data_IF_324584478682
#
_entry.id   IF_324584478682
#
_cell.length_a   1.000
_cell.length_b   1.000
_cell.length_c   1.000
_cell.angle_alpha   90.00
_cell.angle_beta   90.00
_cell.angle_gamma   90.00
#
_symmetry.space_group_name_H-M   'P 1'
#
loop_
_entity.id
_entity.type
_entity.pdbx_description
1 polymer ?
#
# COMPACT_ATOMS: atom_id res chain seq x y z
N UNK A 1 -40.14 -50.58 -26.38
CA UNK A 1 -41.14 -50.21 -25.88
C UNK A 1 -41.75 -49.97 -24.64
N UNK A 2 -42.00 -48.74 -24.35
CA UNK A 2 -42.05 -48.20 -22.65
C UNK A 2 -41.87 -48.89 -21.65
N UNK A 3 -41.28 -47.94 -20.48
CA UNK A 3 -41.94 -47.22 -19.75
C UNK A 3 -42.20 -48.05 -18.38
N UNK A 4 -42.25 -48.12 -16.89
CA UNK A 4 -42.25 -47.04 -16.22
C UNK A 4 -41.73 -47.45 -15.02
N UNK A 5 -40.53 -46.47 -14.35
CA UNK A 5 -40.51 -45.56 -13.24
C UNK A 5 -41.43 -45.68 -11.97
N UNK A 6 -40.62 -45.17 -10.58
CA UNK A 6 -40.97 -44.95 -9.68
C UNK A 6 -41.27 -46.92 -8.83
N UNK A 7 -40.89 -46.52 -7.65
CA UNK A 7 -41.05 -46.11 -6.36
C UNK A 7 -40.32 -47.14 -5.23
N UNK A 8 -39.36 -46.72 -4.13
CA UNK A 8 -38.97 -45.43 -3.44
C UNK A 8 -37.72 -45.80 -2.43
N UNK A 9 -37.29 -44.53 -1.77
CA UNK A 9 -36.92 -44.28 -0.34
C UNK A 9 -36.64 -45.43 0.38
N UNK A 10 -35.54 -46.28 1.33
CA UNK A 10 -34.88 -44.71 2.41
C UNK A 10 -33.72 -45.37 2.37
N UNK A 11 -32.36 -44.08 2.15
CA UNK A 11 -31.08 -44.60 2.83
C UNK A 11 -30.30 -42.98 2.70
N UNK A 12 -30.56 -42.63 3.34
CA UNK A 12 -30.09 -40.90 3.48
C UNK A 12 -29.23 -40.60 4.71
N UNK A 13 -28.02 -39.69 4.94
CA UNK A 13 -27.27 -39.06 5.85
C UNK A 13 -26.14 -39.98 6.22
N UNK A 14 -25.09 -40.39 5.18
CA UNK A 14 -24.19 -39.96 5.22
C UNK A 14 -22.92 -39.30 4.03
N UNK A 15 -23.38 -38.94 2.80
CA UNK A 15 -23.07 -37.95 2.24
C UNK A 15 -22.32 -36.30 3.10
N UNK A 16 -21.20 -37.04 3.37
CA UNK A 16 -20.73 -35.61 3.93
C UNK A 16 -20.46 -34.64 2.90
N UNK A 17 -20.94 -33.32 3.38
CA UNK A 17 -21.11 -31.86 2.78
C UNK A 17 -19.54 -32.13 2.39
N UNK A 18 -19.03 -32.42 1.45
CA UNK A 18 -18.43 -32.17 0.49
C UNK A 18 -18.11 -30.38 -0.08
N UNK A 19 -17.18 -29.68 0.95
CA UNK A 19 -17.32 -27.91 0.59
C UNK A 19 -16.09 -28.60 -0.58
N UNK A 20 -17.01 -28.57 -1.86
CA UNK A 20 -16.58 -28.26 -2.88
C UNK A 20 -16.28 -26.69 -3.28
N UNK A 21 -14.74 -26.07 -2.50
CA UNK A 21 -14.39 -25.26 -2.35
C UNK A 21 -14.50 -24.51 -3.73
N UNK A 22 -15.05 -23.30 -4.09
CA UNK A 22 -14.96 -23.06 -5.63
C UNK A 22 -13.52 -22.24 -5.68
N UNK A 23 -12.96 -23.06 -6.27
CA UNK A 23 -11.86 -22.62 -6.76
C UNK A 23 -12.13 -21.63 -8.17
N UNK A 24 -12.59 -20.42 -7.47
CA UNK A 24 -12.60 -18.93 -8.48
C UNK A 24 -11.57 -19.16 -9.29
N UNK A 25 -11.68 -19.67 -10.72
CA UNK A 25 -10.19 -19.49 -11.35
C UNK A 25 -10.20 -17.95 -11.96
N UNK A 26 -9.90 -17.21 -11.04
CA UNK A 26 -8.89 -15.93 -10.95
C UNK A 26 -8.04 -15.52 -11.94
N UNK A 27 -8.64 -15.40 -13.44
CA UNK A 27 -7.66 -14.96 -14.59
C UNK A 27 -6.64 -14.07 -14.55
N UNK A 28 -5.54 -14.82 -14.47
CA UNK A 28 -4.43 -14.53 -14.41
C UNK A 28 -3.72 -13.89 -15.51
N UNK A 29 -4.07 -12.85 -16.01
CA UNK A 29 -3.73 -12.33 -17.48
C UNK A 29 -2.18 -12.37 -17.51
N UNK A 30 -2.01 -13.10 -18.01
CA UNK A 30 -0.72 -13.07 -18.48
C UNK A 30 -0.50 -12.22 -19.73
N UNK A 31 0.53 -11.91 -19.57
CA UNK A 31 1.37 -10.62 -21.04
C UNK A 31 1.39 -11.59 -21.98
N UNK A 32 1.14 -11.64 -23.54
CA UNK A 32 1.48 -12.20 -24.77
C UNK A 32 2.98 -12.35 -24.44
N UNK A 33 3.52 -13.24 -25.09
CA UNK A 33 5.38 -13.70 -24.84
C UNK A 33 6.29 -12.54 -25.11
N UNK A 34 5.48 -11.87 -26.87
CA UNK A 34 6.35 -10.99 -26.86
C UNK A 34 6.09 -9.20 -26.45
N UNK A 35 4.87 -9.30 -25.26
CA UNK A 35 4.87 -8.21 -24.62
C UNK A 35 5.46 -8.30 -23.36
N UNK A 36 5.48 -9.49 -22.65
CA UNK A 36 6.55 -10.33 -21.54
C UNK A 36 7.69 -10.14 -22.00
N UNK A 37 8.70 -10.30 -22.90
CA UNK A 37 9.85 -9.85 -23.54
C UNK A 37 9.86 -8.64 -23.63
N UNK A 38 9.20 -7.47 -23.90
CA UNK A 38 9.36 -6.20 -23.89
C UNK A 38 9.30 -5.55 -23.02
N UNK A 39 8.53 -5.89 -21.97
CA UNK A 39 9.06 -5.46 -20.32
C UNK A 39 10.28 -5.80 -20.09
N UNK A 40 10.47 -6.98 -20.02
CA UNK A 40 11.84 -7.28 -19.89
C UNK A 40 12.75 -6.26 -19.69
N UNK A 41 12.99 -6.21 -21.61
CA UNK A 41 13.90 -5.04 -22.10
C UNK A 41 14.04 -4.08 -21.25
N UNK A 42 12.48 -3.58 -20.91
CA UNK A 42 12.25 -1.86 -20.59
C UNK A 42 12.75 -1.92 -18.70
N UNK A 43 12.61 -2.95 -17.88
CA UNK A 43 13.34 -3.33 -16.84
C UNK A 43 14.56 -3.59 -17.10
N UNK A 44 15.38 -3.89 -18.12
CA UNK A 44 16.78 -4.16 -17.83
C UNK A 44 17.46 -2.96 -18.07
N UNK A 45 16.93 -2.27 -19.20
CA UNK A 45 17.45 -0.65 -19.68
C UNK A 45 17.33 0.44 -17.97
N UNK A 46 16.21 0.27 -17.24
CA UNK A 46 16.44 0.85 -15.78
C UNK A 46 17.18 1.37 -15.22
N UNK A 47 18.36 0.00 -15.26
CA UNK A 47 19.72 0.18 -14.61
C UNK A 47 20.64 1.44 -15.06
N UNK A 48 20.68 1.01 -16.92
CA UNK A 48 21.56 1.94 -17.54
C UNK A 48 21.44 2.81 -17.70
N UNK A 49 20.13 3.60 -17.96
CA UNK A 49 19.80 4.44 -18.58
C UNK A 49 18.55 6.00 -17.69
N UNK A 50 19.21 6.70 -18.29
CA UNK A 50 17.83 8.04 -17.75
C UNK A 50 16.87 8.00 -19.08
N UNK A 51 16.37 6.52 -19.09
CA UNK A 51 14.95 6.56 -19.82
C UNK A 51 13.98 6.53 -19.21
N UNK A 52 13.89 6.59 -17.69
CA UNK A 52 12.76 6.01 -16.59
C UNK A 52 11.54 6.75 -16.85
N UNK A 53 11.38 8.03 -17.70
CA UNK A 53 9.85 8.49 -17.80
C UNK A 53 9.66 7.86 -19.07
N UNK A 54 9.86 7.39 -20.23
CA UNK A 54 9.45 6.60 -21.32
C UNK A 54 9.28 5.50 -20.79
N UNK A 55 9.78 4.80 -19.97
CA UNK A 55 9.34 4.10 -19.77
C UNK A 55 8.26 3.50 -18.89
N UNK A 56 8.07 4.87 -17.96
CA UNK A 56 6.75 5.10 -17.54
C UNK A 56 5.78 5.33 -18.12
N UNK A 57 5.86 5.95 -19.21
CA UNK A 57 4.69 5.92 -20.05
C UNK A 57 4.08 4.42 -20.72
N UNK A 58 5.37 3.95 -21.18
CA UNK A 58 4.92 2.52 -21.52
C UNK A 58 4.31 1.57 -20.85
N UNK A 59 4.33 2.03 -19.80
CA UNK A 59 3.98 0.58 -18.53
C UNK A 59 2.62 1.35 -18.25
N UNK A 60 2.38 2.49 -18.03
CA UNK A 60 1.00 3.26 -17.93
C UNK A 60 -0.24 2.46 -19.22
N UNK A 61 0.71 2.45 -20.51
CA UNK A 61 -0.12 2.07 -21.89
C UNK A 61 -0.48 1.06 -21.51
N UNK A 62 0.51 -0.46 -21.14
CA UNK A 62 0.41 -1.61 -20.71
C UNK A 62 -0.75 -1.79 -19.54
N UNK A 63 -0.63 -1.54 -18.14
CA UNK A 63 -0.88 -1.22 -17.20
C UNK A 63 -0.84 -2.20 -16.12
N UNK A 64 -1.63 -2.94 -15.52
CA UNK A 64 -1.10 -4.09 -14.35
C UNK A 64 -0.84 -5.27 -14.64
N UNK A 65 -1.01 -5.15 -16.16
CA UNK A 65 0.17 -6.37 -16.98
C UNK A 65 1.33 -6.57 -16.39
N UNK A 66 2.32 -5.11 -16.17
CA UNK A 66 3.30 -5.21 -15.68
C UNK A 66 3.92 -5.76 -14.41
N UNK A 67 2.66 -6.00 -13.54
CA UNK A 67 3.03 -6.21 -12.28
C UNK A 67 3.85 -7.56 -11.95
N UNK A 68 3.67 -8.57 -12.21
CA UNK A 68 4.07 -9.77 -12.51
C UNK A 68 5.73 -9.57 -12.43
N UNK A 69 5.77 -9.08 -13.39
CA UNK A 69 7.44 -8.79 -14.21
C UNK A 69 8.48 -7.87 -13.31
N UNK A 70 7.66 -6.60 -12.88
CA UNK A 70 7.88 -5.88 -12.19
C UNK A 70 8.59 -6.22 -10.35
N UNK A 71 7.65 -7.25 -10.03
CA UNK A 71 7.97 -8.32 -8.80
C UNK A 71 8.91 -8.89 -8.96
N UNK A 72 8.84 -9.73 -10.14
CA UNK A 72 10.47 -11.03 -10.46
C UNK A 72 11.52 -10.37 -10.12
N UNK A 73 11.37 -9.04 -10.84
CA UNK A 73 12.83 -8.03 -11.11
C UNK A 73 12.94 -7.35 -9.48
N UNK A 74 12.26 -7.20 -8.84
CA UNK A 74 12.52 -6.05 -7.14
C UNK A 74 13.12 -7.52 -6.25
N UNK A 75 12.67 -8.51 -6.76
CA UNK A 75 13.32 -10.08 -5.74
C UNK A 75 14.17 -9.76 -6.19
N UNK A 76 14.62 -10.07 -7.62
CA UNK A 76 15.77 -10.23 -8.03
C UNK A 76 17.04 -9.04 -8.68
N UNK A 77 16.71 -8.34 -8.11
CA UNK A 77 17.25 -7.07 -8.78
C UNK A 77 18.31 -5.94 -7.48
N UNK A 78 19.04 -5.63 -8.25
CA UNK A 78 20.47 -4.75 -7.01
C UNK A 78 19.68 -3.63 -6.46
N UNK A 79 20.19 -3.00 -5.49
CA UNK A 79 19.29 -2.00 -5.38
C UNK A 79 18.83 -0.61 -5.94
N UNK A 80 19.80 -0.71 -6.71
CA UNK A 80 19.69 0.82 -7.97
C UNK A 80 18.32 0.31 -8.63
N UNK A 81 17.99 -0.81 -9.35
CA UNK A 81 16.78 -1.16 -10.09
C UNK A 81 15.80 -1.32 -8.92
N UNK A 82 16.18 -1.84 -7.67
CA UNK A 82 14.85 -1.84 -6.41
C UNK A 82 14.17 -0.86 -5.99
N UNK A 83 14.79 0.21 -6.28
CA UNK A 83 14.37 1.63 -5.64
C UNK A 83 14.04 2.30 -7.00
N UNK A 84 14.69 1.99 -8.34
CA UNK A 84 13.34 2.49 -9.49
C UNK A 84 12.10 1.88 -9.62
N UNK A 85 12.26 0.19 -9.51
CA UNK A 85 10.89 -0.37 -9.45
C UNK A 85 9.94 0.04 -8.07
N UNK A 86 10.50 0.15 -7.18
CA UNK A 86 9.45 0.82 -5.84
C UNK A 86 8.82 2.52 -6.38
N UNK A 87 9.68 3.17 -7.02
CA UNK A 87 8.80 4.39 -7.96
C UNK A 87 8.05 4.37 -8.54
N UNK A 88 8.38 3.40 -9.31
CA UNK A 88 7.77 3.04 -10.66
C UNK A 88 6.20 2.80 -10.61
N UNK A 89 6.17 1.72 -9.21
CA UNK A 89 4.80 0.79 -8.64
C UNK A 89 3.88 2.00 -7.84
N UNK A 90 4.65 2.99 -7.50
CA UNK A 90 4.02 4.03 -6.81
C UNK A 90 3.17 5.09 -7.58
N UNK A 91 4.45 5.28 -8.78
CA UNK A 91 3.91 6.14 -9.94
C UNK A 91 2.83 5.56 -10.83
N UNK A 92 3.08 4.60 -10.85
CA UNK A 92 1.72 3.49 -11.54
C UNK A 92 0.75 2.94 -11.23
N UNK A 93 0.37 3.11 -9.84
CA UNK A 93 -0.81 3.27 -8.66
C UNK A 93 -1.14 1.71 -8.65
N UNK A 94 0.10 1.05 -8.71
CA UNK A 94 -0.73 -0.20 -8.79
C UNK A 94 -1.08 -1.27 -7.28
N UNK A 95 -2.00 -1.08 -6.57
CA UNK A 95 -2.18 -1.57 -5.38
C UNK A 95 -2.22 -2.75 -5.16
N UNK A 96 -1.98 -3.58 -5.65
CA UNK A 96 -1.50 -5.08 -5.71
C UNK A 96 0.21 -5.14 -4.93
N UNK A 97 0.69 -3.92 -5.63
CA UNK A 97 1.96 -3.73 -4.60
C UNK A 97 2.36 -3.34 -2.95
N UNK A 98 1.08 -3.23 -2.85
CA UNK A 98 1.23 -2.63 -1.35
C UNK A 98 1.27 -3.28 -0.34
N UNK A 99 1.00 -4.88 -0.56
CA UNK A 99 1.28 -5.61 0.56
C UNK A 99 3.03 -6.02 0.47
N UNK A 100 3.51 -6.21 -1.07
CA UNK A 100 4.83 -5.95 -0.87
C UNK A 100 5.70 -4.93 -0.57
N UNK A 101 5.40 -3.71 -0.77
CA UNK A 101 6.10 -2.19 -0.26
C UNK A 101 5.95 -2.42 1.60
N UNK A 102 4.35 -2.53 1.96
CA UNK A 102 5.05 -3.18 3.36
C UNK A 102 5.70 -4.10 3.80
N UNK A 103 5.72 -5.52 3.40
CA UNK A 103 6.70 -6.16 3.02
C UNK A 103 8.17 -6.14 3.27
N UNK A 104 8.71 -5.50 2.09
CA UNK A 104 9.95 -4.25 2.25
C UNK A 104 9.98 -3.49 3.32
N UNK A 105 9.66 -2.84 3.40
CA UNK A 105 9.67 -1.70 4.98
C UNK A 105 9.82 -2.34 6.26
N UNK A 106 9.21 -3.09 6.70
CA UNK A 106 9.21 -4.34 7.48
C UNK A 106 10.45 -5.30 7.62
N UNK A 107 10.97 -5.29 6.48
CA UNK A 107 12.37 -6.66 6.55
C UNK A 107 13.81 -5.89 6.59
N UNK A 108 14.22 -5.89 8.14
CA UNK A 108 15.21 -5.38 8.51
C UNK A 108 16.70 -5.91 7.77
N UNK A 109 16.20 -6.97 7.25
CA UNK A 109 17.34 -7.54 6.30
C UNK A 109 17.28 -6.76 4.88
N UNK A 110 16.36 -6.09 4.41
CA UNK A 110 16.78 -5.20 3.00
C UNK A 110 17.22 -3.63 3.53
N UNK A 111 18.05 -3.13 2.49
CA UNK A 111 19.25 -2.06 2.81
C UNK A 111 17.85 -0.82 2.85
N UNK A 112 18.03 -0.20 4.08
CA UNK A 112 17.58 1.00 4.24
C UNK A 112 17.23 1.67 3.73
N UNK A 113 17.80 2.29 2.43
CA UNK A 113 17.47 3.01 1.05
C UNK A 113 16.18 2.27 -0.01
N UNK A 114 16.58 1.52 0.19
CA UNK A 114 15.22 0.57 -0.23
C UNK A 114 14.21 0.24 0.51
N UNK A 115 14.43 0.35 1.64
CA UNK A 115 13.20 0.37 3.14
C UNK A 115 12.56 2.17 2.96
N UNK A 116 13.64 2.92 3.33
CA UNK A 116 13.01 4.40 2.81
C UNK A 116 12.42 4.43 1.66
N UNK A 117 12.54 4.32 0.73
CA UNK A 117 11.84 3.94 -0.56
C UNK A 117 10.88 3.63 -0.73
N UNK A 118 10.33 2.41 -0.30
CA UNK A 118 9.22 1.49 0.48
C UNK A 118 8.04 2.41 0.75
N UNK A 119 8.77 3.23 2.01
CA UNK A 119 8.19 3.92 3.10
C UNK A 119 7.40 5.31 2.45
N UNK A 120 8.23 5.70 1.51
CA UNK A 120 7.77 7.17 0.23
C UNK A 120 7.07 6.87 -0.70
N UNK A 121 7.25 5.47 -1.24
CA UNK A 121 6.10 4.86 -2.18
C UNK A 121 4.68 4.42 -1.52
N UNK A 122 4.74 4.26 -0.50
CA UNK A 122 3.90 4.06 0.51
C UNK A 122 2.34 5.14 0.94
N UNK A 123 3.26 6.21 1.06
CA UNK A 123 2.43 7.58 0.89
C UNK A 123 2.21 7.91 -0.36
N UNK A 124 2.12 6.87 -1.64
CA UNK A 124 1.71 7.63 -2.74
C UNK A 124 0.10 7.05 -3.08
N UNK A 125 -0.21 5.84 -1.89
CA UNK A 125 -1.45 5.63 -1.72
C UNK A 125 -2.65 6.46 -0.79
N UNK A 126 -3.55 5.56 -0.64
CA UNK A 126 -4.86 6.07 0.44
C UNK A 126 -5.01 5.08 0.71
N UNK A 127 -5.05 4.24 2.01
CA UNK A 127 -5.72 3.06 3.24
C UNK A 127 -5.32 3.11 4.47
N UNK A 128 -5.86 2.57 5.12
CA UNK A 128 -6.08 2.67 6.57
C UNK A 128 -4.49 1.65 6.97
N UNK A 129 -4.92 0.46 6.79
CA UNK A 129 -3.42 -0.27 6.85
C UNK A 129 -2.40 0.30 6.41
N UNK A 130 -2.10 0.89 5.51
CA UNK A 130 -0.67 1.95 4.97
C UNK A 130 -0.65 2.54 6.06
N UNK A 131 -1.45 3.66 6.73
CA UNK A 131 -1.81 4.44 7.69
C UNK A 131 -0.97 3.45 9.30
N UNK A 132 -1.24 2.24 9.73
CA UNK A 132 -1.24 1.87 10.24
C UNK A 132 0.52 0.97 10.62
N UNK A 133 0.97 0.67 9.34
CA UNK A 133 2.08 0.49 8.86
C UNK A 133 2.93 1.79 8.86
N UNK A 134 2.87 2.60 8.28
CA UNK A 134 3.64 3.74 8.23
C UNK A 134 3.70 5.05 9.90
N UNK A 135 2.74 4.05 10.55
CA UNK A 135 2.39 5.19 12.45
C UNK A 135 3.90 4.42 12.85
N UNK A 136 4.15 3.27 12.50
CA UNK A 136 4.77 2.19 13.58
C UNK A 136 6.08 2.43 13.21
N UNK A 137 6.58 2.68 11.87
CA UNK A 137 7.89 3.22 11.31
C UNK A 137 8.49 4.93 11.06
N UNK A 138 7.25 5.25 11.74
CA UNK A 138 7.59 6.59 12.03
C UNK A 138 7.94 7.60 13.55
N UNK A 139 8.06 5.75 14.26
CA UNK A 139 8.96 5.80 15.17
C UNK A 139 9.88 4.61 15.70
N UNK A 140 10.13 4.90 14.10
CA UNK A 140 11.65 3.35 14.03
C UNK A 140 12.70 4.40 14.36
N UNK A 141 13.96 3.71 14.52
CA UNK A 141 15.27 4.03 15.49
C UNK A 141 15.94 4.05 14.11
N UNK A 142 16.32 3.44 13.39
CA UNK A 142 16.60 4.11 11.87
C UNK A 142 16.12 5.60 11.07
N UNK A 143 17.63 6.12 11.57
CA UNK A 143 16.96 7.53 10.48
C UNK A 143 17.21 7.93 9.61
N UNK A 144 16.75 7.06 8.38
CA UNK A 144 16.32 7.15 6.98
C UNK A 144 14.74 6.63 7.49
N UNK A 145 14.64 5.49 8.21
CA UNK A 145 13.13 5.51 8.10
C UNK A 145 11.96 6.11 8.83
N UNK A 146 12.28 6.68 10.04
CA UNK A 146 11.34 7.45 10.67
C UNK A 146 11.17 8.77 9.94
N UNK A 147 12.11 9.58 9.28
CA UNK A 147 11.39 10.80 8.14
C UNK A 147 10.92 10.72 7.28
N UNK A 148 11.44 9.15 6.87
CA UNK A 148 10.38 8.33 5.66
C UNK A 148 8.83 8.55 5.52
N UNK A 149 8.79 7.68 6.89
CA UNK A 149 7.44 7.03 7.04
C UNK A 149 6.31 8.14 7.72
N UNK A 150 6.88 9.28 8.38
CA UNK A 150 5.88 10.08 9.52
C UNK A 150 5.62 11.43 7.52
N UNK A 151 7.15 11.73 6.40
CA UNK A 151 6.38 12.19 5.76
C UNK A 151 5.46 11.81 4.61
N UNK A 152 5.63 10.40 4.40
CA UNK A 152 5.01 9.93 3.73
C UNK A 152 3.20 9.59 4.12
N UNK A 153 3.38 9.36 5.52
CA UNK A 153 1.84 9.36 6.43
C UNK A 153 1.12 10.80 6.24
N UNK A 154 2.02 12.11 6.22
CA UNK A 154 1.35 13.69 6.20
C UNK A 154 1.35 13.91 5.26
N UNK A 155 1.76 13.11 3.95
CA UNK A 155 1.86 13.93 2.44
C UNK A 155 0.18 13.71 1.87
N UNK A 156 -0.72 13.02 2.39
CA UNK A 156 -1.99 12.83 1.99
C UNK A 156 -2.75 12.99 2.40
N UNK A 157 -3.18 13.74 3.52
CA UNK A 157 -4.01 13.71 4.90
C UNK A 157 -5.12 13.55 4.51
N UNK A 158 -5.94 12.27 5.27
CA UNK A 158 -7.50 12.08 4.88
C UNK A 158 -8.10 12.28 6.12
N UNK A 159 -9.57 12.54 6.17
CA UNK A 159 -9.83 12.55 7.86
C UNK A 159 -9.58 11.38 8.53
N UNK A 160 -9.74 9.92 8.25
CA UNK A 160 -8.94 8.57 8.54
C UNK A 160 -7.85 8.53 8.93
N UNK A 161 -7.10 9.64 8.93
CA UNK A 161 -5.68 9.90 9.33
C UNK A 161 -5.52 10.66 10.63
N UNK A 162 -6.31 10.96 11.17
CA UNK A 162 -6.68 12.29 12.44
C UNK A 162 -5.63 11.40 13.47
N UNK A 163 -6.46 10.65 14.02
CA UNK A 163 -6.14 9.79 14.97
C UNK A 163 -4.61 9.40 14.93
N UNK A 164 -4.25 9.26 13.85
CA UNK A 164 -2.27 9.22 13.76
C UNK A 164 -1.33 10.28 13.96
N UNK A 165 -2.17 10.99 13.28
CA UNK A 165 -1.14 12.49 12.97
C UNK A 165 -1.45 12.88 14.49
N UNK A 166 -2.56 12.67 15.32
CA UNK A 166 -2.54 12.80 16.86
C UNK A 166 -1.50 11.97 17.41
N UNK A 167 -1.43 11.00 17.04
CA UNK A 167 -0.23 10.30 17.90
C UNK A 167 1.25 10.53 17.26
N UNK A 168 1.64 11.13 15.78
CA UNK A 168 2.83 12.17 16.07
C UNK A 168 3.25 12.66 16.41
N UNK A 169 1.98 13.74 17.51
CA UNK A 169 2.31 14.81 18.26
C UNK A 169 3.12 14.37 19.77
N UNK A 170 3.19 12.82 19.70
CA UNK A 170 4.09 12.63 20.61
C UNK A 170 5.57 12.31 19.75
N UNK A 171 5.97 12.52 18.93
CA UNK A 171 7.10 12.37 18.43
C UNK A 171 8.41 13.02 18.95
N UNK A 172 9.41 12.44 19.01
CA UNK A 172 10.96 13.39 19.47
C UNK A 172 11.11 14.49 18.71
N UNK A 173 11.38 14.29 17.34
CA UNK A 173 11.40 15.15 16.39
C UNK A 173 10.24 16.36 16.18
N UNK A 174 11.12 17.57 16.24
CA UNK A 174 9.94 18.70 16.26
C UNK A 174 9.51 19.30 14.46
N UNK A 175 10.17 18.95 13.69
CA UNK A 175 9.47 19.37 12.72
C UNK A 175 8.45 18.00 11.72
N UNK A 176 8.68 16.71 12.79
CA UNK A 176 7.96 16.16 12.32
C UNK A 176 6.32 16.31 13.44
N UNK A 177 6.53 16.88 14.53
CA UNK A 177 5.40 17.32 15.43
C UNK A 177 4.62 18.49 14.53
N UNK A 178 5.64 19.27 14.37
CA UNK A 178 4.73 20.48 13.26
C UNK A 178 4.41 20.07 11.65
N UNK A 179 4.93 18.78 10.90
CA UNK A 179 4.07 18.30 10.18
C UNK A 179 2.56 17.84 10.43
N UNK A 180 2.59 17.35 11.51
CA UNK A 180 1.77 16.87 11.81
C UNK A 180 0.19 17.52 12.47
N UNK A 181 0.83 18.33 13.34
CA UNK A 181 0.18 20.20 13.55
C UNK A 181 -0.14 20.35 12.16
N UNK A 182 -0.03 20.70 11.09
CA UNK A 182 0.04 21.04 9.96
C UNK A 182 -0.76 20.46 9.28
N UNK A 183 -0.57 18.79 8.93
CA UNK A 183 -2.29 18.06 8.34
C UNK A 183 -3.34 18.21 9.35
N UNK A 184 -3.53 18.09 10.23
CA UNK A 184 -4.62 18.75 11.41
C UNK A 184 -5.09 19.89 11.13
N UNK A 185 -4.54 20.69 11.16
CA UNK A 185 -4.92 22.01 10.82
C UNK A 185 -5.23 22.12 9.29
N UNK A 186 -4.58 21.33 8.52
CA UNK A 186 -5.46 20.73 7.11
C UNK A 186 -6.79 20.80 6.82
N UNK A 187 -6.84 19.16 7.36
CA UNK A 187 -7.91 18.79 7.61
C UNK A 187 -9.11 19.20 8.23
N UNK A 188 -9.26 20.05 9.72
CA UNK A 188 -10.00 19.88 10.43
C UNK A 188 -10.44 21.57 10.59
N UNK A 189 -9.81 22.55 9.98
CA UNK A 189 -9.10 24.31 9.81
C UNK A 189 -8.86 24.86 11.48
N UNK A 190 -8.72 23.74 12.27
CA UNK A 190 -8.50 24.12 13.63
C UNK A 190 -6.75 25.04 13.88
N UNK A 191 -6.43 25.53 13.36
CA UNK A 191 -5.02 26.08 13.22
C UNK A 191 -5.10 27.12 14.79
N UNK A 192 -5.87 26.95 15.26
CA UNK A 192 -5.76 27.90 16.39
C UNK A 192 -5.61 26.62 17.83
N UNK A 193 -5.81 25.67 17.29
CA UNK A 193 -4.97 24.66 18.84
C UNK A 193 -3.64 24.09 18.74
N UNK A 194 -2.80 24.42 19.90
CA UNK A 194 -1.72 24.16 20.33
C UNK A 194 -1.29 23.06 19.59
N UNK A 195 -0.11 23.00 19.32
CA UNK A 195 0.65 21.61 18.61
C UNK A 195 1.34 20.54 19.45
N UNK A 196 0.31 20.65 20.87
CA UNK A 196 0.46 19.21 21.70
C UNK A 196 -0.36 18.33 21.30
N UNK A 197 0.05 16.67 22.23
CA UNK A 197 -0.83 15.51 21.94
C UNK A 197 -2.36 15.90 23.06
N UNK A 198 -2.11 16.75 23.63
CA UNK A 198 -3.35 17.08 24.96
C UNK A 198 -4.48 17.94 23.95
N UNK A 199 -4.04 18.84 23.71
CA UNK A 199 -4.81 19.52 22.69
C UNK A 199 -5.43 19.11 21.98
N UNK A 200 -4.72 18.47 21.05
CA UNK A 200 -5.56 17.80 20.00
C UNK A 200 -6.54 16.29 20.34
N UNK A 201 -6.12 15.75 21.38
CA UNK A 201 -6.62 14.47 21.54
C UNK A 201 -8.12 14.80 22.49
N UNK A 202 -7.83 16.12 23.09
CA UNK A 202 -9.36 16.65 23.83
C UNK A 202 -10.30 17.22 22.81
N UNK A 203 -9.46 17.91 21.91
CA UNK A 203 -10.49 17.96 20.58
C UNK A 203 -11.05 17.04 19.99
N UNK A 204 -10.36 15.84 19.74
CA UNK A 204 -10.76 15.11 18.76
C UNK A 204 -11.77 13.89 19.46
N UNK A 205 -11.42 13.88 20.80
CA UNK A 205 -12.64 13.14 22.02
C UNK A 205 -13.79 14.09 21.69
N UNK A 206 -14.14 15.51 21.43
CA UNK A 206 -15.24 15.91 21.28
C UNK A 206 -16.13 15.85 20.51
N UNK A 207 -15.61 15.81 19.09
CA UNK A 207 -15.81 16.15 17.60
C UNK A 207 -15.43 15.08 16.73
N UNK A 208 -14.76 13.56 16.89
CA UNK A 208 -14.51 12.63 15.95
C UNK A 208 -15.79 11.77 15.05
N UNK A 209 -17.11 12.25 15.65
CA UNK A 209 -17.93 11.97 15.00
C UNK A 209 -18.69 12.24 14.13
N UNK A 210 -17.98 13.85 14.02
CA UNK A 210 -18.14 14.49 12.65
C UNK A 210 -17.36 14.36 11.30
N UNK A 211 -16.35 13.45 11.41
CA UNK A 211 -15.46 13.10 10.78
C UNK A 211 -15.31 11.40 10.25
N UNK A 212 -16.21 10.85 11.31
CA UNK A 212 -16.55 9.25 11.19
C UNK A 212 -17.93 9.06 10.57
N UNK A 213 -18.95 9.80 10.67
CA UNK A 213 -20.14 9.76 9.75
C UNK A 213 -20.05 9.72 8.86
N UNK A 214 -19.41 10.64 8.15
CA UNK A 214 -18.89 10.82 6.68
C UNK A 214 -18.63 9.76 5.64
N UNK A 215 -19.01 8.64 5.93
CA UNK A 215 -18.84 7.43 5.03
C UNK A 215 -20.03 6.90 5.16
N UNK A 216 -20.83 7.77 4.39
CA UNK A 216 -22.30 7.58 3.96
C UNK A 216 -22.45 7.63 2.80
#
# INVERSE_FOLDING_TARGET
>A
MMKTVVLFIFCFCFMIPAFAKVELWEPHFQAHPLLAKRIQEWIASLQNQDQSSIILENFKQVGSIVYPHLKDALEKGDEKLQKKIIELLAQLKIKESIGLLCGILQKESVDPRVRESAAIALGEFSSIEISEVLIKFAFHRDNRIFPAASYALCKKPTRQNIPYFILLLKHWDDNIRSKAHTALARITGQSSIPSDYVSWQRWWTNYQDIFEDTNK
#
